data_IF_058767603534
#
_entry.id   IF_058767603534
#
_cell.length_a   1.000
_cell.length_b   1.000
_cell.length_c   1.000
_cell.angle_alpha   90.00
_cell.angle_beta   90.00
_cell.angle_gamma   90.00
#
_symmetry.space_group_name_H-M   'P 1'
#
loop_
_entity.id
_entity.type
_entity.pdbx_description
1 polymer ?
#
# COMPACT_ATOMS: atom_id res chain seq x y z
N UNK A 1 1.95 10.27 -1.25
CA UNK A 1 0.79 9.48 -0.83
C UNK A 1 -0.56 9.56 -1.82
N UNK A 2 -0.90 8.29 -1.54
CA UNK A 2 -2.20 7.95 -2.45
C UNK A 2 -3.70 7.98 -1.78
N UNK A 3 -4.37 8.21 -2.26
CA UNK A 3 -5.88 7.85 -1.70
C UNK A 3 -6.54 6.74 -2.43
N UNK A 4 -7.51 6.04 -1.96
CA UNK A 4 -8.23 5.00 -2.80
C UNK A 4 -9.89 6.28 -3.23
N UNK A 5 -10.33 5.83 -4.26
CA UNK A 5 -11.04 6.58 -4.82
C UNK A 5 -12.27 6.70 -3.34
N UNK A 6 -12.84 7.96 -3.43
CA UNK A 6 -13.64 8.52 -2.39
C UNK A 6 -12.95 8.90 -1.48
N UNK A 7 -11.55 8.76 -1.67
CA UNK A 7 -10.36 8.88 0.04
C UNK A 7 -11.00 8.09 1.21
N UNK A 8 -11.50 6.67 0.53
CA UNK A 8 -11.78 5.96 2.46
C UNK A 8 -10.49 5.26 2.69
N UNK A 9 -9.22 5.34 2.21
CA UNK A 9 -8.13 5.09 2.64
C UNK A 9 -6.97 5.67 2.15
N UNK A 10 -5.49 5.67 2.75
CA UNK A 10 -4.36 6.57 2.10
C UNK A 10 -3.50 5.47 2.27
N UNK A 11 -2.22 5.25 1.25
CA UNK A 11 -1.13 4.75 1.55
C UNK A 11 -0.16 5.29 1.69
N UNK A 12 1.43 5.09 1.62
CA UNK A 12 2.32 5.58 1.32
C UNK A 12 3.67 5.17 1.66
N UNK A 13 4.21 5.42 0.42
CA UNK A 13 5.75 4.25 0.71
C UNK A 13 7.03 5.47 1.11
N UNK A 14 7.80 5.35 2.47
CA UNK A 14 9.20 5.96 3.04
C UNK A 14 10.43 5.15 2.32
N UNK A 15 10.99 6.20 1.75
CA UNK A 15 12.34 5.39 1.19
C UNK A 15 12.96 4.85 2.59
N UNK A 16 13.09 6.12 3.34
CA UNK A 16 13.44 5.96 4.47
C UNK A 16 13.25 4.73 5.15
N UNK A 17 14.29 3.36 5.16
CA UNK A 17 13.63 2.40 6.14
C UNK A 17 12.69 1.51 4.97
N UNK A 18 12.22 1.63 4.13
CA UNK A 18 12.15 1.36 2.66
C UNK A 18 10.53 0.88 3.45
N UNK A 19 9.52 1.72 4.00
CA UNK A 19 8.02 1.38 4.64
C UNK A 19 7.44 2.10 4.12
N UNK A 20 6.01 0.99 4.03
CA UNK A 20 4.55 1.06 3.44
C UNK A 20 4.21 1.86 5.19
N UNK A 21 2.87 2.86 4.76
CA UNK A 21 1.69 3.22 5.45
C UNK A 21 0.79 3.19 5.11
N UNK A 22 -0.42 2.61 6.07
CA UNK A 22 -1.80 2.42 5.50
C UNK A 22 -2.27 2.84 6.38
N UNK A 23 -3.32 3.94 6.25
CA UNK A 23 -4.26 4.71 6.88
C UNK A 23 -5.95 4.58 6.36
N UNK A 24 -7.03 4.18 7.65
CA UNK A 24 -8.01 4.20 7.72
C UNK A 24 -8.79 5.04 7.39
N UNK A 25 -9.24 6.04 6.84
CA UNK A 25 -10.13 7.72 7.04
C UNK A 25 -11.56 7.41 6.87
N UNK A 26 -11.86 5.80 6.81
CA UNK A 26 -13.49 6.36 7.02
C UNK A 26 -13.84 5.27 7.94
N UNK A 27 -14.67 5.05 8.73
CA UNK A 27 -15.51 3.61 8.98
C UNK A 27 -16.00 3.28 8.62
N UNK A 28 -16.05 2.80 7.68
CA UNK A 28 -16.96 1.90 6.44
C UNK A 28 -17.59 0.85 6.66
N UNK A 29 -16.67 -0.08 7.55
CA UNK A 29 -16.65 -1.76 7.95
C UNK A 29 -16.19 -2.34 7.30
N UNK A 30 -14.52 -1.51 6.49
CA UNK A 30 -14.04 -2.30 5.34
C UNK A 30 -12.79 -1.68 5.75
N UNK A 31 -11.71 -2.73 5.33
CA UNK A 31 -10.71 -2.10 5.34
C UNK A 31 -9.49 -1.45 4.53
N UNK A 32 -8.98 -0.19 5.10
CA UNK A 32 -7.57 0.42 4.49
C UNK A 32 -6.81 -0.87 3.60
N UNK A 33 -6.60 -1.04 2.33
CA UNK A 33 -5.43 -1.70 2.20
C UNK A 33 -4.40 -1.03 0.89
N UNK A 34 -3.34 -1.41 1.04
CA UNK A 34 -1.93 -1.05 0.70
C UNK A 34 -1.91 -2.23 -0.65
N UNK A 35 -1.63 -2.14 -2.26
CA UNK A 35 -1.49 -3.36 -2.98
C UNK A 35 -0.13 -2.88 -3.59
N UNK A 36 1.11 -3.39 -3.12
CA UNK A 36 2.40 -2.93 -3.45
C UNK A 36 3.00 -3.81 -4.50
N UNK A 37 3.15 -3.33 -5.71
CA UNK A 37 4.47 -3.59 -6.68
C UNK A 37 5.34 -3.33 -7.11
N UNK A 38 6.05 -4.12 -7.54
CA UNK A 38 7.48 -3.65 -7.77
C UNK A 38 7.64 -3.42 -8.87
N UNK A 39 9.25 -3.00 -9.79
CA UNK A 39 9.58 -3.38 -11.19
C UNK A 39 11.63 -2.87 -10.67
N UNK A 40 11.84 -4.22 -10.90
CA UNK A 40 13.88 -4.78 -10.55
C UNK A 40 13.90 -3.58 -11.80
N UNK A 41 15.43 -3.58 -11.50
CA UNK A 41 16.57 -3.07 -12.73
C UNK A 41 16.15 -3.87 -14.00
N UNK A 42 16.06 -4.75 -13.86
CA UNK A 42 16.24 -6.00 -15.31
C UNK A 42 14.95 -6.16 -15.92
N UNK A 43 13.66 -4.97 -15.24
CA UNK A 43 12.53 -5.11 -16.17
C UNK A 43 11.61 -6.27 -15.89
N UNK A 44 11.95 -6.87 -14.77
CA UNK A 44 10.60 -7.70 -14.24
C UNK A 44 10.42 -7.26 -12.93
N UNK A 45 9.19 -7.62 -12.50
CA UNK A 45 8.64 -7.20 -11.50
C UNK A 45 7.19 -7.93 -11.03
N UNK A 46 6.55 -7.10 -10.46
CA UNK A 46 4.98 -8.01 -10.29
C UNK A 46 4.61 -7.31 -8.93
N UNK A 47 3.00 -7.87 -8.17
CA UNK A 47 2.57 -8.42 -6.98
C UNK A 47 3.86 -8.50 -5.89
N UNK A 48 4.16 -7.44 -4.80
CA UNK A 48 5.16 -7.46 -3.94
C UNK A 48 4.53 -8.23 -2.81
N UNK A 49 3.36 -7.25 -2.69
CA UNK A 49 2.52 -7.25 -1.37
C UNK A 49 1.36 -6.64 -1.12
N UNK A 50 0.47 -7.14 -0.10
CA UNK A 50 -0.70 -6.50 0.02
C UNK A 50 -0.92 -6.49 1.88
N UNK A 51 -1.10 -5.15 2.39
CA UNK A 51 -1.22 -4.62 3.08
C UNK A 51 -2.53 -4.46 3.96
N UNK A 52 -2.94 -4.91 4.91
CA UNK A 52 -4.31 -4.69 5.26
C UNK A 52 -4.36 -3.69 6.97
N UNK A 53 -5.18 -3.22 6.69
CA UNK A 53 -5.18 -1.98 7.64
C UNK A 53 -6.44 -2.49 8.54
N UNK A 54 -6.60 -3.41 9.24
CA UNK A 54 -8.30 -4.02 10.04
C UNK A 54 -8.01 -3.20 11.70
N UNK A 55 -7.54 -1.88 11.52
CA UNK A 55 -7.66 -1.90 13.00
C UNK A 55 -8.84 -0.75 13.06
N UNK A 56 -9.30 -0.01 12.15
CA UNK A 56 -10.73 0.85 11.88
C UNK A 56 -9.98 2.40 11.75
N UNK A 57 -11.13 3.01 11.99
CA UNK A 57 -11.05 4.26 11.54
C UNK A 57 -10.25 5.42 12.15
N UNK A 58 -9.15 6.63 11.25
CA UNK A 58 -8.49 6.60 12.09
C UNK A 58 -7.43 6.53 12.35
N UNK A 59 -6.71 5.16 12.19
CA UNK A 59 -5.73 4.18 12.54
C UNK A 59 -4.88 4.51 11.14
N UNK A 60 -3.56 4.21 11.57
CA UNK A 60 -2.34 3.97 10.28
C UNK A 60 -1.78 2.83 10.97
N UNK A 61 -1.46 1.98 10.02
CA UNK A 61 -0.29 0.48 10.10
C UNK A 61 0.55 0.99 9.22
N UNK A 62 1.93 0.59 9.49
CA UNK A 62 3.42 0.35 8.83
C UNK A 62 3.44 -0.99 8.67
N UNK A 63 4.78 -1.45 7.56
CA UNK A 63 5.09 -2.73 7.73
C UNK A 63 6.50 -2.11 6.87
N UNK A 64 7.39 -2.46 7.65
CA UNK A 64 9.17 -2.25 7.56
C UNK A 64 9.74 -3.33 6.47
N UNK A 65 10.01 -3.10 5.38
CA UNK A 65 10.75 -3.66 4.45
C UNK A 65 12.24 -4.02 4.31
N UNK A 66 12.88 -3.21 5.47
CA UNK A 66 14.18 -2.93 5.49
C UNK A 66 15.10 -3.37 4.23
N UNK A 67 16.08 -3.84 4.33
CA UNK A 67 16.65 -4.49 3.07
C UNK A 67 16.18 -6.03 1.74
N UNK A 68 14.79 -6.07 2.19
CA UNK A 68 14.76 -6.98 1.45
C UNK A 68 14.62 -6.62 -0.31
N UNK A 69 14.03 -5.04 0.02
CA UNK A 69 14.40 -4.72 -1.44
C UNK A 69 15.51 -4.28 -1.54
N UNK A 70 15.88 -4.00 -3.20
CA UNK A 70 16.82 -4.16 -4.14
C UNK A 70 17.23 -2.52 -4.32
N UNK A 71 17.99 -1.98 -4.01
CA UNK A 71 18.19 -0.75 -4.25
C UNK A 71 18.22 -0.55 -5.85
N UNK A 72 17.60 0.95 -6.00
CA UNK A 72 16.67 1.05 -7.26
C UNK A 72 15.99 0.50 -7.83
N UNK A 73 14.91 -0.35 -6.99
CA UNK A 73 13.68 -1.06 -7.23
C UNK A 73 12.38 0.03 -7.44
N UNK A 74 11.64 0.12 -8.31
CA UNK A 74 10.70 0.88 -8.26
C UNK A 74 9.38 0.40 -7.33
N UNK A 75 9.19 0.84 -6.67
CA UNK A 75 7.46 0.65 -5.93
C UNK A 75 6.88 1.11 -6.39
N UNK A 76 5.26 0.74 -6.56
CA UNK A 76 4.32 1.25 -6.58
C UNK A 76 3.40 0.51 -5.46
N UNK A 77 2.81 1.73 -4.94
CA UNK A 77 1.63 1.52 -4.18
C UNK A 77 -0.12 1.90 -5.00
N UNK A 78 -0.50 1.64 -4.41
CA UNK A 78 -2.42 1.72 -4.49
C UNK A 78 -2.82 1.49 -3.65
N UNK A 79 -3.52 2.53 -2.91
CA UNK A 79 -4.76 2.72 -2.01
C UNK A 79 -6.14 2.00 -2.37
N UNK A 80 -6.20 1.09 -1.78
CA UNK A 80 -7.67 0.36 -2.07
C UNK A 80 -8.48 0.51 -0.52
N UNK A 81 -9.77 -0.10 -0.85
CA UNK A 81 -10.49 -0.53 0.32
C UNK A 81 -10.88 -2.03 0.16
N UNK A 82 -11.27 -2.77 1.07
CA UNK A 82 -11.15 -4.42 1.02
C UNK A 82 -11.95 -4.94 1.99
N UNK A 83 -12.28 -6.54 2.16
CA UNK A 83 -12.87 -6.77 2.67
C UNK A 83 -11.94 -8.16 2.71
N UNK A 84 -11.29 -8.09 4.40
CA UNK A 84 -9.90 -9.24 5.03
C UNK A 84 -10.41 -10.68 4.58
N UNK A 85 -11.78 -10.39 5.24
CA UNK A 85 -12.34 -12.43 5.24
C UNK A 85 -12.71 -12.57 4.05
N UNK A 86 -12.95 -11.78 2.78
CA UNK A 86 -12.92 -12.51 1.56
C UNK A 86 -11.44 -12.34 0.82
N UNK A 87 -10.35 -11.76 0.98
CA UNK A 87 -9.32 -11.19 0.53
C UNK A 87 -9.37 -10.21 -0.93
N UNK A 88 -11.12 -9.80 -0.65
CA UNK A 88 -11.25 -9.19 -2.11
C UNK A 88 -10.76 -7.76 -1.97
N UNK A 89 -10.30 -6.86 -2.37
CA UNK A 89 -10.66 -5.08 -2.50
C UNK A 89 -10.83 -4.69 -4.09
N UNK A 90 -11.12 -3.06 -3.44
CA UNK A 90 -11.65 -2.46 -4.96
C UNK A 90 -11.83 -1.35 -4.51
N UNK A 91 -11.73 -0.21 -5.61
CA UNK A 91 -11.48 1.33 -5.25
C UNK A 91 -10.01 1.70 -5.59
N UNK A 92 -9.18 0.76 -6.06
CA UNK A 92 -7.86 1.27 -6.08
C UNK A 92 -7.25 2.38 -7.03
N UNK A 93 -6.61 3.14 -6.55
CA UNK A 93 -5.67 4.38 -7.14
C UNK A 93 -4.62 4.36 -7.11
N UNK A 94 -3.34 4.23 -7.64
CA UNK A 94 -2.41 3.82 -7.79
C UNK A 94 -1.85 5.62 -7.79
N UNK A 95 -0.61 4.94 -6.81
CA UNK A 95 0.01 6.67 -6.80
C UNK A 95 1.52 6.75 -7.83
N UNK A 96 2.31 7.69 -7.14
CA UNK A 96 3.30 7.63 -8.13
C UNK A 96 4.56 7.21 -7.45
N UNK A 97 5.01 6.15 -8.69
CA UNK A 97 6.36 5.59 -8.23
C UNK A 97 7.48 6.14 -7.21
N UNK A 98 7.64 4.97 -6.07
CA UNK A 98 9.05 5.79 -5.49
C UNK A 98 10.03 4.30 -5.62
N UNK A 99 11.29 4.78 -5.19
CA UNK A 99 12.58 4.13 -5.29
C UNK A 99 13.01 3.84 -3.97
N UNK A 100 13.05 2.26 -3.80
CA UNK A 100 13.64 1.28 -2.68
C UNK A 100 15.22 1.94 -2.31
#
# INVERSE_FOLDING_TARGET
>A
MVYSAYGHSAAWFKHDGDKIYVKDSVADGHSAVAVISVQYPDGSGGLYDIVWNRQGSGTTISEAYGTALDECTLVNVSACVGNYSTKKYWDCIAGRPGIA
#
